data_IF_537096669394
#
_entry.id   IF_537096669394
#
_cell.length_a   1.000
_cell.length_b   1.000
_cell.length_c   1.000
_cell.angle_alpha   90.00
_cell.angle_beta   90.00
_cell.angle_gamma   90.00
#
_symmetry.space_group_name_H-M   'P 1'
#
loop_
_entity.id
_entity.type
_entity.pdbx_description
1 polymer ?
#
# COMPACT_ATOMS: atom_id res chain seq x y z
N UNK A 1 -3.30 37.66 -27.88
CA UNK A 1 -2.67 36.81 -26.87
C UNK A 1 -1.78 35.92 -28.10
N UNK A 2 -0.88 35.71 -27.13
CA UNK A 2 0.20 34.91 -27.59
C UNK A 2 -0.09 33.35 -26.93
N UNK A 3 -0.52 32.26 -28.42
CA UNK A 3 -0.38 30.93 -27.95
C UNK A 3 0.98 30.68 -27.89
N UNK A 4 0.76 30.07 -26.21
CA UNK A 4 2.07 29.92 -25.54
C UNK A 4 2.41 28.11 -26.35
N UNK A 5 3.62 27.71 -27.44
CA UNK A 5 4.05 26.46 -27.66
C UNK A 5 4.16 25.32 -26.85
N UNK A 6 3.68 24.63 -27.21
CA UNK A 6 3.47 23.09 -26.56
C UNK A 6 4.71 22.67 -26.49
N UNK A 7 5.07 22.34 -25.14
CA UNK A 7 6.78 22.27 -24.57
C UNK A 7 6.29 20.40 -25.30
N UNK A 8 7.70 19.95 -24.74
CA UNK A 8 8.17 18.41 -24.81
C UNK A 8 7.33 17.88 -23.38
N UNK A 9 7.75 18.50 -22.77
CA UNK A 9 6.49 18.39 -21.47
C UNK A 9 5.36 17.85 -21.31
N UNK A 10 4.78 18.99 -22.13
CA UNK A 10 3.37 18.82 -22.65
C UNK A 10 2.79 17.43 -23.51
N UNK A 11 3.64 17.07 -24.39
CA UNK A 11 4.09 15.79 -24.95
C UNK A 11 4.25 14.74 -24.44
N UNK A 12 4.94 15.10 -23.06
CA UNK A 12 5.26 13.62 -22.07
C UNK A 12 4.09 13.28 -21.39
N UNK A 13 3.39 14.40 -20.70
CA UNK A 13 2.43 14.23 -19.87
C UNK A 13 1.01 14.00 -20.58
N UNK A 14 0.79 14.58 -21.81
CA UNK A 14 -0.68 13.97 -22.61
C UNK A 14 -0.54 12.77 -22.79
N UNK A 15 0.69 11.53 -22.89
CA UNK A 15 0.74 10.55 -22.80
C UNK A 15 0.78 9.24 -21.25
N UNK A 16 0.78 10.37 -19.91
CA UNK A 16 0.78 10.29 -19.04
C UNK A 16 -0.30 10.31 -18.38
N UNK A 17 -1.18 9.04 -18.44
CA UNK A 17 -2.62 9.50 -17.84
C UNK A 17 -3.06 8.16 -17.04
N UNK A 18 -4.22 8.04 -16.11
CA UNK A 18 -4.81 7.10 -15.61
C UNK A 18 -5.08 5.88 -16.31
N UNK A 19 -5.63 5.95 -17.44
CA UNK A 19 -6.39 5.32 -18.47
C UNK A 19 -4.87 4.57 -19.44
N UNK A 20 -4.35 5.46 -19.63
CA UNK A 20 -2.65 4.57 -20.73
C UNK A 20 -2.31 3.52 -19.69
N UNK A 21 -2.30 4.16 -18.57
CA UNK A 21 -0.95 3.27 -17.50
C UNK A 21 -1.65 2.38 -16.97
N UNK A 22 -2.87 2.42 -15.89
CA UNK A 22 -3.62 2.14 -14.98
C UNK A 22 -4.46 0.72 -16.18
N UNK A 23 -5.14 1.22 -16.97
CA UNK A 23 -5.67 0.41 -17.56
C UNK A 23 -5.39 -0.69 -18.64
N UNK A 24 -4.33 -0.38 -18.78
CA UNK A 24 -2.98 -0.80 -19.92
C UNK A 24 -3.41 -2.59 -19.29
N UNK A 25 -3.59 -3.37 -20.50
CA UNK A 25 -3.42 -5.31 -19.87
C UNK A 25 -2.06 -5.80 -19.53
N UNK A 26 -1.29 -5.57 -19.09
CA UNK A 26 -0.01 -5.80 -19.32
C UNK A 26 0.02 -5.03 -17.31
N UNK A 27 -1.04 -4.62 -16.89
CA UNK A 27 -0.64 -3.63 -15.99
C UNK A 27 -1.24 -4.49 -14.69
N UNK A 28 -1.09 -5.66 -14.28
CA UNK A 28 -1.70 -6.76 -13.46
C UNK A 28 -0.73 -6.56 -12.06
N UNK A 29 -0.19 -6.51 -12.12
CA UNK A 29 1.24 -6.19 -10.87
C UNK A 29 2.32 -7.68 -10.62
N UNK A 30 2.26 -8.09 -12.50
CA UNK A 30 2.86 -9.49 -12.51
C UNK A 30 4.33 -9.18 -12.26
N UNK A 31 4.95 -10.51 -11.90
CA UNK A 31 6.22 -9.83 -11.55
C UNK A 31 6.57 -8.97 -10.13
N UNK A 32 5.79 -8.25 -9.30
CA UNK A 32 5.99 -7.47 -8.45
C UNK A 32 5.15 -8.49 -7.42
N UNK A 33 6.40 -8.25 -6.06
CA UNK A 33 6.45 -8.98 -5.17
C UNK A 33 5.85 -7.96 -3.59
N UNK A 34 4.38 -7.84 -3.23
CA UNK A 34 4.01 -7.53 -2.05
C UNK A 34 4.32 -8.03 -0.72
N UNK A 35 4.34 -7.21 0.43
CA UNK A 35 3.87 -7.84 1.78
C UNK A 35 3.14 -6.95 2.23
N UNK A 36 2.15 -7.66 2.74
CA UNK A 36 0.79 -7.06 3.49
C UNK A 36 1.39 -7.09 5.33
N UNK A 37 1.87 -6.12 5.64
CA UNK A 37 2.01 -6.10 6.86
C UNK A 37 0.84 -6.00 7.86
N UNK A 38 0.30 -7.00 8.80
CA UNK A 38 -1.11 -6.68 8.87
C UNK A 38 -1.75 -8.02 10.15
N UNK A 39 -2.79 -8.58 9.89
CA UNK A 39 -2.80 -9.37 11.25
C UNK A 39 -3.43 -10.75 10.38
N UNK A 40 -2.36 -11.34 9.42
CA UNK A 40 -2.45 -12.41 8.29
C UNK A 40 -3.18 -12.45 7.53
N UNK A 41 -3.48 -13.19 6.61
CA UNK A 41 -4.61 -13.23 6.04
C UNK A 41 -4.68 -14.91 5.62
N UNK A 42 -6.00 -14.99 5.32
CA UNK A 42 -6.94 -16.40 5.74
C UNK A 42 -6.79 -16.60 3.82
N UNK A 43 -5.85 -17.41 3.25
CA UNK A 43 -5.40 -17.61 1.89
C UNK A 43 -6.81 -18.13 1.49
N UNK A 44 -7.66 -19.30 1.97
CA UNK A 44 -8.35 -19.89 1.79
C UNK A 44 -9.53 -19.30 1.29
N UNK A 45 -10.10 -18.51 1.87
CA UNK A 45 -11.01 -17.51 1.12
C UNK A 45 -10.77 -16.66 -0.24
N UNK A 46 -9.77 -15.85 -0.11
CA UNK A 46 -9.04 -15.27 -1.23
C UNK A 46 -9.36 -15.97 -2.30
N UNK A 47 -8.86 -17.37 -2.40
CA UNK A 47 -8.43 -18.28 -3.77
C UNK A 47 -9.95 -18.33 -4.25
N UNK A 48 -10.72 -19.11 -3.05
CA UNK A 48 -12.14 -18.98 -3.63
C UNK A 48 -12.71 -18.32 -4.01
N UNK A 49 -12.63 -16.98 -3.57
CA UNK A 49 -13.37 -15.49 -4.00
C UNK A 49 -13.02 -15.56 -5.56
N UNK A 50 -11.45 -15.30 -5.78
CA UNK A 50 -11.27 -14.94 -6.80
C UNK A 50 -11.29 -15.91 -8.26
N UNK A 51 -11.35 -17.13 -7.60
CA UNK A 51 -11.63 -18.63 -8.41
C UNK A 51 -12.78 -18.53 -9.21
N UNK A 52 -14.13 -18.15 -8.17
CA UNK A 52 -15.57 -17.57 -7.88
C UNK A 52 -15.61 -16.84 -9.38
N UNK A 53 -14.86 -16.08 -9.54
CA UNK A 53 -14.68 -14.54 -10.00
C UNK A 53 -13.81 -14.60 -11.26
N UNK A 54 -13.49 -15.85 -11.88
CA UNK A 54 -12.74 -16.58 -12.96
C UNK A 54 -11.30 -15.71 -13.30
N UNK A 55 -10.83 -14.77 -11.81
CA UNK A 55 -9.80 -14.45 -12.01
C UNK A 55 -8.35 -14.96 -11.46
N UNK A 56 -7.56 -15.12 -11.87
CA UNK A 56 -6.52 -16.11 -11.63
C UNK A 56 -5.69 -15.13 -10.91
N UNK A 57 -5.22 -15.44 -9.13
CA UNK A 57 -4.21 -14.60 -8.71
C UNK A 57 -3.24 -15.91 -8.44
N UNK A 58 -1.38 -15.23 -8.11
CA UNK A 58 -0.59 -15.86 -7.71
C UNK A 58 -0.50 -16.27 -6.47
N UNK A 59 0.24 -17.45 -6.14
CA UNK A 59 0.29 -18.06 -4.32
C UNK A 59 0.70 -16.98 -3.61
N UNK A 60 -0.18 -16.40 -2.34
CA UNK A 60 -0.22 -16.58 -1.40
C UNK A 60 0.63 -16.82 0.21
N UNK A 61 2.15 -16.45 -0.15
CA UNK A 61 2.98 -17.01 1.01
C UNK A 61 2.85 -16.26 2.41
N UNK A 62 3.71 -16.01 2.96
CA UNK A 62 3.86 -15.97 4.52
C UNK A 62 4.63 -15.71 5.79
N UNK A 63 4.26 -15.05 7.10
CA UNK A 63 4.95 -15.61 8.15
C UNK A 63 4.11 -14.69 9.01
N UNK A 64 4.47 -15.51 10.37
CA UNK A 64 3.90 -15.13 11.59
C UNK A 64 4.74 -14.28 12.65
N UNK A 65 4.70 -13.02 12.54
CA UNK A 65 5.77 -12.17 13.27
C UNK A 65 5.89 -12.29 14.95
N UNK A 66 6.92 -12.37 15.42
CA UNK A 66 7.32 -11.93 17.24
C UNK A 66 8.79 -11.16 17.30
N UNK A 67 8.24 -9.84 17.96
CA UNK A 67 9.40 -9.09 18.59
C UNK A 67 10.48 -9.63 18.70
N UNK A 68 11.04 -10.74 19.30
CA UNK A 68 12.05 -11.64 18.77
C UNK A 68 12.55 -13.02 18.34
N UNK A 69 13.49 -13.64 17.89
CA UNK A 69 13.70 -14.92 17.27
C UNK A 69 13.35 -15.24 15.66
N UNK A 70 13.04 -16.13 15.59
CA UNK A 70 12.72 -15.93 13.68
C UNK A 70 10.58 -16.63 14.30
N UNK A 71 10.62 -16.26 12.85
CA UNK A 71 9.14 -15.67 12.23
C UNK A 71 8.57 -17.53 12.78
N UNK A 72 7.08 -17.74 12.82
CA UNK A 72 6.66 -19.31 12.83
C UNK A 72 6.01 -19.33 11.15
N UNK A 73 5.97 -20.43 11.13
CA UNK A 73 5.40 -20.35 9.69
C UNK A 73 3.72 -19.88 9.44
N UNK A 74 3.62 -19.63 8.13
CA UNK A 74 2.27 -19.52 8.03
C UNK A 74 1.71 -20.81 7.15
N UNK A 75 0.30 -21.01 7.96
CA UNK A 75 -0.44 -22.19 7.69
C UNK A 75 -1.47 -21.73 6.69
N UNK A 76 -1.26 -20.48 6.37
CA UNK A 76 -2.60 -19.88 5.38
C UNK A 76 -3.82 -19.40 6.46
N UNK A 77 -3.59 -19.12 7.60
CA UNK A 77 -4.59 -19.27 8.33
C UNK A 77 -4.18 -17.14 8.68
N UNK A 78 -5.22 -16.40 9.27
CA UNK A 78 -4.84 -15.13 9.75
C UNK A 78 -5.31 -15.16 11.42
N UNK A 79 -4.81 -14.18 12.09
CA UNK A 79 -5.16 -13.85 13.49
C UNK A 79 -6.52 -12.85 13.58
N UNK A 80 -6.31 -12.36 12.61
CA UNK A 80 -7.70 -11.19 12.95
C UNK A 80 -8.37 -10.84 11.14
N UNK A 81 -9.88 -10.68 11.16
CA UNK A 81 -10.05 -10.48 9.70
C UNK A 81 -9.48 -9.44 8.81
N UNK A 82 -8.86 -8.45 9.57
CA UNK A 82 -8.28 -7.23 8.59
C UNK A 82 -7.51 -7.25 7.74
N UNK A 83 -6.27 -8.11 8.17
CA UNK A 83 -5.20 -8.37 7.12
C UNK A 83 -5.54 -8.79 5.61
N UNK A 84 -7.02 -9.94 5.59
CA UNK A 84 -6.96 -10.72 4.61
C UNK A 84 -8.32 -9.32 3.75
N UNK A 85 -8.88 -8.51 4.34
CA UNK A 85 -9.42 -7.43 3.76
C UNK A 85 -8.32 -6.41 2.98
N UNK A 86 -7.82 -6.30 3.62
CA UNK A 86 -6.44 -5.47 2.96
C UNK A 86 -5.44 -6.30 1.79
N UNK A 87 -5.52 -7.61 1.79
CA UNK A 87 -4.51 -8.40 0.84
C UNK A 87 -6.05 -8.73 0.29
N UNK A 88 -7.34 -8.78 -0.03
CA UNK A 88 -8.23 -8.80 -0.89
C UNK A 88 -8.15 -7.79 -2.01
N UNK A 89 -8.06 -6.08 -1.40
CA UNK A 89 -8.00 -4.78 -1.88
C UNK A 89 -6.94 -4.91 -2.82
N UNK A 90 -5.88 -5.14 -2.25
CA UNK A 90 -4.54 -5.41 -3.22
C UNK A 90 -4.44 -6.58 -4.21
N UNK A 91 -5.06 -7.67 -3.92
CA UNK A 91 -5.24 -8.80 -5.37
C UNK A 91 -6.88 -8.43 -6.41
N UNK A 92 -7.32 -7.28 -5.55
CA UNK A 92 -8.51 -6.61 -6.49
C UNK A 92 -7.79 -5.83 -7.41
N UNK A 93 -6.54 -4.94 -7.03
CA UNK A 93 -6.52 -4.06 -7.85
C UNK A 93 -5.19 -4.35 -8.52
N UNK A 94 -4.15 -5.59 -8.13
CA UNK A 94 -3.45 -6.29 -8.85
C UNK A 94 -3.20 -7.46 -8.50
N UNK A 95 -4.32 -8.11 -9.44
CA UNK A 95 -4.15 -9.78 -9.08
C UNK A 95 -2.96 -10.41 -9.48
N UNK A 96 -2.22 -10.15 -10.07
CA UNK A 96 -1.02 -10.92 -10.52
C UNK A 96 0.60 -10.73 -9.79
N UNK A 97 0.15 -9.88 -8.71
CA UNK A 97 1.26 -9.61 -8.01
C UNK A 97 1.74 -11.23 -6.85
N UNK A 98 2.69 -11.34 -6.50
CA UNK A 98 3.37 -12.65 -5.34
C UNK A 98 2.91 -11.57 -4.05
N UNK A 99 1.86 -11.92 -3.41
CA UNK A 99 1.77 -11.80 -1.95
C UNK A 99 2.18 -12.44 -0.77
N UNK A 100 2.78 -11.62 0.00
CA UNK A 100 3.29 -12.11 1.37
C UNK A 100 2.50 -11.66 2.48
N UNK A 101 1.65 -12.46 3.33
CA UNK A 101 1.02 -12.22 4.19
C UNK A 101 2.53 -12.24 5.64
N UNK A 102 2.67 -10.70 6.64
CA UNK A 102 3.27 -10.99 7.34
C UNK A 102 2.30 -10.70 8.81
N UNK A 103 1.83 -11.58 9.61
CA UNK A 103 1.14 -11.34 10.35
C UNK A 103 2.25 -10.89 11.57
N UNK A 104 1.97 -9.47 12.20
CA UNK A 104 2.39 -8.36 13.28
C UNK A 104 1.60 -8.48 14.55
N UNK A 105 0.24 -9.25 14.60
CA UNK A 105 -0.61 -9.55 15.79
C UNK A 105 -0.30 -10.80 16.43
N UNK A 106 -0.61 -11.47 15.76
CA UNK A 106 -0.39 -13.30 15.93
C UNK A 106 -1.84 -13.08 17.07
N UNK A 107 -1.78 -14.65 17.12
CA UNK A 107 -3.06 -15.01 17.76
C UNK A 107 -3.54 -14.36 19.45
N UNK A 108 -2.65 -13.61 20.47
CA UNK A 108 -2.93 -12.42 20.92
C UNK A 108 -3.54 -11.42 21.01
N UNK A 109 -3.16 -10.91 19.50
CA UNK A 109 -3.62 -9.48 18.95
C UNK A 109 -2.75 -8.72 19.14
N UNK A 110 -2.02 -8.99 19.93
CA UNK A 110 -0.68 -7.76 20.42
C UNK A 110 0.08 -7.21 19.60
N UNK A 111 0.68 -6.06 19.06
CA UNK A 111 1.62 -5.57 17.88
C UNK A 111 2.30 -4.68 18.76
N UNK A 112 3.47 -5.01 18.48
CA UNK A 112 4.79 -4.20 19.26
C UNK A 112 5.41 -3.75 17.77
N UNK A 113 6.08 -2.73 18.13
CA UNK A 113 7.20 -2.14 17.04
C UNK A 113 8.17 -2.69 16.62
N UNK A 114 8.59 -3.48 17.35
CA UNK A 114 9.83 -4.52 17.11
C UNK A 114 8.97 -5.68 16.18
N UNK A 115 7.97 -5.83 16.04
CA UNK A 115 7.82 -6.98 15.25
C UNK A 115 7.45 -6.26 14.08
N UNK A 116 6.65 -5.38 14.06
CA UNK A 116 6.52 -4.48 12.72
C UNK A 116 7.68 -4.41 12.36
N UNK A 117 9.01 -3.61 12.78
CA UNK A 117 10.62 -3.60 12.11
C UNK A 117 11.06 -5.14 12.07
N UNK A 118 10.52 -6.56 12.83
CA UNK A 118 11.29 -7.66 12.55
C UNK A 118 10.69 -8.00 10.89
N UNK A 119 9.20 -8.25 10.79
CA UNK A 119 8.34 -7.88 9.42
C UNK A 119 8.83 -7.26 8.60
N UNK A 120 9.23 -6.02 8.67
CA UNK A 120 9.36 -5.01 7.64
C UNK A 120 10.99 -5.41 6.96
N UNK A 121 12.12 -5.82 7.69
CA UNK A 121 13.55 -6.46 7.71
C UNK A 121 12.99 -7.14 6.87
N UNK A 122 12.66 -8.58 7.32
CA UNK A 122 12.22 -10.14 6.23
C UNK A 122 11.72 -9.81 4.89
N UNK A 123 10.48 -8.51 4.76
CA UNK A 123 9.88 -8.51 3.71
C UNK A 123 10.90 -7.87 2.73
N UNK A 124 12.00 -6.99 3.04
CA UNK A 124 13.01 -6.21 2.41
C UNK A 124 14.32 -7.71 2.30
N UNK A 125 14.72 -8.27 3.27
CA UNK A 125 16.10 -8.97 3.31
C UNK A 125 15.97 -10.34 2.68
N UNK A 126 14.67 -10.80 2.97
CA UNK A 126 13.93 -12.40 2.71
C UNK A 126 13.17 -12.13 1.43
N UNK A 127 12.06 -12.31 1.27
CA UNK A 127 11.25 -11.87 0.46
C UNK A 127 11.21 -11.31 -0.62
N UNK A 128 12.51 -10.29 -0.66
CA UNK A 128 13.05 -9.16 -1.53
C UNK A 128 11.76 -8.98 -2.25
N UNK A 129 10.72 -8.11 -1.41
CA UNK A 129 9.70 -7.13 -1.59
C UNK A 129 10.24 -5.78 -2.82
N UNK A 130 9.05 -5.84 -3.54
CA UNK A 130 9.06 -4.36 -3.90
C UNK A 130 8.13 -3.26 -3.14
N UNK A 131 6.97 -4.14 -3.16
CA UNK A 131 6.07 -3.13 -2.36
C UNK A 131 5.43 -3.31 -0.62
N UNK A 132 5.64 -2.81 0.35
CA UNK A 132 5.25 -3.33 1.34
C UNK A 132 3.95 -1.76 1.78
N UNK A 133 2.77 -2.77 2.41
CA UNK A 133 1.58 -2.14 2.68
C UNK A 133 1.65 -2.32 3.91
N UNK A 134 1.47 -1.18 4.80
CA UNK A 134 1.09 -1.22 6.22
C UNK A 134 -0.41 -0.13 6.47
N UNK A 135 -0.68 -0.96 6.59
CA UNK A 135 -2.24 -0.56 7.07
C UNK A 135 -2.47 -0.81 8.59
N UNK A 136 -1.75 0.14 8.87
CA UNK A 136 -1.99 0.05 10.95
C UNK A 136 -0.87 0.96 10.90
N UNK A 137 -1.17 1.68 12.24
CA UNK A 137 -1.03 3.28 12.57
C UNK A 137 -0.70 3.19 14.38
N UNK A 138 -0.23 3.94 14.63
CA UNK A 138 -0.02 4.17 16.74
C UNK A 138 -0.06 5.79 15.95
N UNK A 139 -1.20 6.24 17.41
CA UNK A 139 -0.90 7.44 17.15
C UNK A 139 0.27 7.91 17.88
N UNK A 140 0.60 9.38 17.56
CA UNK A 140 1.61 9.80 18.61
C UNK A 140 1.72 9.53 20.15
N UNK A 141 0.61 9.53 20.80
CA UNK A 141 0.27 9.60 21.99
C UNK A 141 1.08 8.30 22.68
N UNK A 142 0.59 7.53 21.85
CA UNK A 142 0.78 5.92 22.40
C UNK A 142 2.30 5.36 21.94
N UNK A 143 3.15 6.19 20.98
CA UNK A 143 4.06 6.15 20.40
C UNK A 143 5.51 6.82 21.17
N UNK A 144 4.74 7.47 22.46
CA UNK A 144 5.70 8.60 23.56
C UNK A 144 7.12 7.91 23.70
N UNK A 145 7.11 6.99 23.52
CA UNK A 145 9.03 6.45 23.70
C UNK A 145 9.78 6.71 22.49
N UNK A 146 10.52 7.76 22.28
CA UNK A 146 11.34 8.33 21.75
C UNK A 146 12.30 7.33 20.70
N UNK A 147 13.02 6.65 21.75
CA UNK A 147 14.01 5.37 20.87
C UNK A 147 12.97 4.31 20.01
N UNK A 148 11.76 3.42 20.27
CA UNK A 148 11.15 3.26 19.31
C UNK A 148 10.68 3.57 18.00
N UNK A 149 10.08 4.91 18.10
CA UNK A 149 9.96 5.57 17.26
C UNK A 149 10.74 6.05 16.09
N UNK A 150 12.53 6.71 16.46
CA UNK A 150 13.60 6.34 15.85
C UNK A 150 14.34 4.92 15.22
N UNK A 151 13.90 4.06 16.03
CA UNK A 151 13.71 2.44 15.43
C UNK A 151 13.22 1.91 14.20
N UNK A 152 11.92 2.38 14.55
CA UNK A 152 10.39 1.99 12.93
C UNK A 152 11.05 3.26 11.96
N UNK A 153 11.31 4.65 12.74
CA UNK A 153 11.79 5.45 11.32
C UNK A 153 13.37 4.78 10.51
N UNK A 154 14.05 4.71 11.41
CA UNK A 154 15.36 3.73 10.49
C UNK A 154 15.06 2.39 9.53
N UNK A 155 13.96 1.93 9.82
CA UNK A 155 13.55 0.88 9.41
C UNK A 155 13.17 1.17 8.58
N UNK A 156 11.95 2.20 7.95
CA UNK A 156 11.39 2.66 6.86
C UNK A 156 12.30 3.82 6.11
N UNK A 157 13.29 4.28 6.69
CA UNK A 157 14.38 4.62 5.51
C UNK A 157 15.35 3.38 4.84
N UNK A 158 15.40 2.66 6.05
CA UNK A 158 16.13 1.97 5.13
C UNK A 158 15.30 1.10 4.08
N UNK A 159 14.12 0.57 3.79
CA UNK A 159 13.55 0.36 2.97
C UNK A 159 13.58 1.05 1.77
N UNK A 160 13.21 2.18 2.04
CA UNK A 160 13.69 3.52 1.11
C UNK A 160 14.63 3.21 0.23
N UNK A 161 16.04 3.50 1.14
CA UNK A 161 17.54 2.96 0.33
C UNK A 161 17.16 2.27 -0.54
N UNK A 162 16.81 1.03 -0.14
CA UNK A 162 16.91 -0.25 -0.71
C UNK A 162 15.37 -0.66 -1.69
N UNK A 163 15.12 0.59 -2.29
CA UNK A 163 14.29 0.57 -3.29
C UNK A 163 13.06 0.11 -3.18
N UNK A 164 12.51 -0.35 -1.99
CA UNK A 164 11.41 -0.71 -1.30
C UNK A 164 10.26 0.57 -1.05
N UNK A 165 9.00 0.15 -1.82
CA UNK A 165 7.95 1.43 -1.18
C UNK A 165 7.31 0.84 -0.58
N UNK A 166 6.96 1.67 0.46
CA UNK A 166 6.43 1.38 2.33
C UNK A 166 4.92 2.64 1.55
N UNK A 167 3.37 1.48 2.28
CA UNK A 167 2.76 2.28 1.83
C UNK A 167 2.04 1.99 3.86
N UNK A 168 1.61 3.54 4.04
CA UNK A 168 1.36 3.39 5.13
C UNK A 168 0.05 4.72 5.61
N UNK A 169 -1.01 3.88 6.10
CA UNK A 169 -2.12 4.51 6.66
C UNK A 169 -1.84 5.60 7.57
N UNK A 170 -2.72 6.69 7.31
CA UNK A 170 -2.99 7.92 8.47
C UNK A 170 -3.91 7.49 9.31
N UNK A 171 -4.69 8.44 10.02
CA UNK A 171 -5.23 8.00 11.32
C UNK A 171 -6.55 8.39 10.51
N UNK A 172 -7.56 7.84 11.30
CA UNK A 172 -9.16 7.57 10.59
C UNK A 172 -9.82 8.77 11.51
N UNK A 173 -9.16 9.36 12.46
CA UNK A 173 -10.07 10.55 13.36
C UNK A 173 -9.33 11.26 13.03
N UNK A 174 -9.65 12.84 13.22
CA UNK A 174 -9.19 13.97 13.43
C UNK A 174 -8.00 14.09 12.65
N UNK A 175 -8.10 15.01 11.26
CA UNK A 175 -6.74 15.40 10.56
C UNK A 175 -5.71 15.75 10.88
N UNK A 176 -5.75 16.31 12.02
CA UNK A 176 -4.57 16.91 12.73
C UNK A 176 -3.87 15.47 14.09
N UNK A 177 -4.40 14.40 14.04
CA UNK A 177 -3.78 13.80 15.11
C UNK A 177 -3.10 12.69 14.05
N UNK A 178 -1.69 12.98 14.46
CA UNK A 178 -0.71 12.28 13.66
C UNK A 178 -0.36 10.67 14.27
N UNK A 179 -0.48 9.93 13.35
CA UNK A 179 -0.10 8.33 13.14
C UNK A 179 1.35 8.25 12.35
N UNK A 180 2.02 7.11 13.15
CA UNK A 180 2.91 5.90 12.84
C UNK A 180 2.85 5.08 12.25
N UNK A 181 3.33 4.64 11.20
CA UNK A 181 4.47 5.18 10.40
C UNK A 181 3.93 6.48 9.35
N UNK A 182 2.46 6.49 9.40
CA UNK A 182 2.40 7.43 8.09
C UNK A 182 3.08 8.85 8.43
N UNK A 183 3.07 9.61 9.40
CA UNK A 183 3.90 10.95 9.48
C UNK A 183 5.15 10.56 9.23
N UNK A 184 6.06 9.79 9.04
CA UNK A 184 7.14 9.38 8.74
C UNK A 184 7.64 9.87 7.45
N UNK A 185 6.56 10.16 6.38
CA UNK A 185 6.89 10.61 5.47
C UNK A 185 8.08 12.05 5.22
N UNK A 186 8.82 11.91 4.04
CA UNK A 186 8.95 11.47 2.77
C UNK A 186 9.48 9.75 2.28
N UNK A 187 10.49 9.54 3.05
CA UNK A 187 10.80 7.93 2.77
C UNK A 187 9.70 6.87 2.60
N UNK A 188 8.39 6.99 2.94
CA UNK A 188 7.08 6.41 2.78
C UNK A 188 6.28 6.86 1.88
N UNK A 189 5.44 6.84 1.51
CA UNK A 189 3.56 7.36 0.71
C UNK A 189 3.03 7.23 1.67
N UNK A 190 2.69 8.22 2.40
CA UNK A 190 1.61 8.08 3.40
C UNK A 190 0.27 8.65 2.61
N UNK A 191 -1.02 7.63 3.11
CA UNK A 191 -2.08 7.33 2.72
C UNK A 191 -2.97 7.69 3.27
N UNK A 192 -4.38 8.78 3.56
CA UNK A 192 -5.66 9.32 3.49
C UNK A 192 -6.82 8.48 2.98
N UNK A 193 -7.88 8.51 3.42
CA UNK A 193 -8.93 8.00 2.94
C UNK A 193 -9.67 9.49 2.22
N UNK A 194 -9.85 9.00 0.91
CA UNK A 194 -10.71 9.63 -0.03
C UNK A 194 -12.09 8.83 -0.35
N UNK A 195 -12.92 9.55 -1.10
CA UNK A 195 -14.49 8.75 -1.50
C UNK A 195 -14.15 9.17 -3.01
N UNK A 196 -13.98 8.38 -3.75
CA UNK A 196 -13.67 7.64 -5.37
C UNK A 196 -14.91 6.99 -5.64
N UNK A 197 -15.40 6.75 -7.12
CA UNK A 197 -16.12 6.01 -7.73
C UNK A 197 -15.45 4.50 -8.47
N UNK A 198 -14.15 5.04 -8.34
CA UNK A 198 -13.29 4.43 -9.25
C UNK A 198 -12.10 3.95 -8.42
N UNK A 199 -12.02 2.72 -8.09
CA UNK A 199 -11.24 2.31 -6.72
C UNK A 199 -9.46 2.54 -7.29
N UNK A 200 -9.25 2.34 -9.03
CA UNK A 200 -7.98 3.34 -9.08
C UNK A 200 -7.89 4.65 -9.37
N UNK A 201 -8.80 5.59 -8.65
CA UNK A 201 -8.84 7.02 -8.26
C UNK A 201 -8.34 7.15 -6.98
N UNK A 202 -7.63 7.91 -7.14
CA UNK A 202 -6.75 8.63 -6.13
C UNK A 202 -6.37 10.01 -6.13
N UNK A 203 -5.74 11.27 -5.30
CA UNK A 203 -5.38 12.08 -5.48
C UNK A 203 -4.05 12.43 -4.10
N UNK A 204 -3.31 13.72 -4.71
CA UNK A 204 -2.33 14.28 -4.15
C UNK A 204 -2.98 15.17 -3.17
N UNK A 205 -2.65 15.35 -2.03
CA UNK A 205 -3.51 16.15 -1.36
C UNK A 205 -2.63 16.70 0.11
N UNK A 206 -1.52 16.97 -0.20
CA UNK A 206 -0.39 17.25 1.18
C UNK A 206 -1.34 17.61 2.12
N UNK A 207 -1.48 17.64 3.39
CA UNK A 207 -1.41 17.93 4.28
C UNK A 207 -1.24 17.69 5.40
N UNK A 208 -0.03 18.25 6.26
CA UNK A 208 0.76 17.66 7.08
C UNK A 208 2.08 17.08 6.53
N UNK A 209 2.17 15.75 7.09
CA UNK A 209 2.95 14.61 6.26
C UNK A 209 1.97 13.82 5.69
N UNK A 210 0.88 13.62 5.31
CA UNK A 210 0.03 13.43 4.85
C UNK A 210 0.25 13.63 3.39
N UNK A 211 0.29 12.58 2.18
CA UNK A 211 0.64 13.06 0.87
C UNK A 211 -0.71 12.92 0.35
N UNK A 212 -1.23 11.78 0.03
CA UNK A 212 -2.04 11.02 -0.88
C UNK A 212 -3.38 10.53 -0.37
N UNK A 213 -4.54 10.80 -1.23
CA UNK A 213 -5.85 10.42 -0.81
C UNK A 213 -6.14 9.03 -1.54
N UNK A 214 -6.69 7.68 -1.26
CA UNK A 214 -7.13 7.20 -2.19
C UNK A 214 -8.53 6.41 -2.22
N UNK A 215 -9.00 5.58 -3.01
CA UNK A 215 -10.12 4.80 -2.71
C UNK A 215 -10.94 4.07 -1.16
N UNK A 216 -11.42 4.32 -0.49
CA UNK A 216 -11.01 3.93 0.77
C UNK A 216 -12.04 2.67 1.31
N UNK A 217 -12.96 2.19 0.77
CA UNK A 217 -13.88 0.99 1.14
C UNK A 217 -13.15 -0.39 0.44
N UNK A 218 -13.18 -1.43 1.36
CA UNK A 218 -12.90 -2.69 1.32
C UNK A 218 -14.41 -3.70 0.76
N UNK A 219 -13.93 -4.77 -0.04
CA UNK A 219 -14.82 -5.64 -0.71
C UNK A 219 -15.08 -7.09 0.10
N UNK A 220 -14.53 -7.21 1.40
CA UNK A 220 -14.39 -8.58 2.01
C UNK A 220 -14.67 -8.22 3.80
N UNK A 221 -15.67 -8.93 4.42
CA UNK A 221 -15.61 -8.80 5.37
C UNK A 221 -16.69 -7.62 6.08
N UNK A 222 -16.92 -7.52 7.67
CA UNK A 222 -17.82 -7.19 8.23
C UNK A 222 -18.04 -5.48 8.30
N UNK A 223 -16.65 -4.76 8.06
CA UNK A 223 -15.63 -3.47 8.11
C UNK A 223 -15.53 -3.22 7.02
N UNK A 224 -15.32 -3.82 5.70
CA UNK A 224 -15.61 -3.13 4.45
C UNK A 224 -16.14 -2.01 3.87
N UNK A 225 -17.43 -1.84 4.40
CA UNK A 225 -18.22 -0.79 3.91
C UNK A 225 -18.13 0.80 4.41
N UNK A 226 -17.12 0.46 5.40
CA UNK A 226 -16.75 2.21 6.00
C UNK A 226 -15.85 2.58 5.56
N UNK A 227 -15.46 3.59 5.21
CA UNK A 227 -14.68 4.82 4.71
C UNK A 227 -13.16 4.87 5.49
N UNK A 228 -12.01 4.05 5.32
CA UNK A 228 -10.99 3.97 6.21
C UNK A 228 -9.97 3.86 5.71
N UNK A 229 -8.61 4.66 6.23
CA UNK A 229 -7.35 4.53 5.60
C UNK A 229 -6.83 3.46 5.81
N UNK A 230 -7.08 2.62 6.40
CA UNK A 230 -6.72 1.05 6.18
C UNK A 230 -6.97 0.31 4.78
N UNK A 231 -8.12 1.06 4.21
CA UNK A 231 -8.73 0.39 2.69
C UNK A 231 -7.79 0.98 1.65
N UNK A 232 -7.49 2.33 1.54
CA UNK A 232 -7.24 3.36 1.09
C UNK A 232 -5.47 3.48 0.67
N UNK A 233 -4.99 2.66 1.92
CA UNK A 233 -3.49 2.56 1.67
C UNK A 233 -2.93 1.36 0.50
N UNK A 234 -3.80 -0.24 0.83
CA UNK A 234 -3.60 -1.23 0.06
C UNK A 234 -4.42 -1.11 -1.56
N UNK A 235 -5.13 -0.10 -1.92
CA UNK A 235 -6.05 0.38 -3.03
C UNK A 235 -4.33 1.33 -3.78
N UNK A 236 -3.56 2.47 -2.93
CA UNK A 236 -2.58 3.30 -3.31
C UNK A 236 -1.29 2.04 -3.57
N UNK A 237 -1.21 0.94 -2.99
CA UNK A 237 0.11 -0.01 -2.84
C UNK A 237 -0.33 -0.53 -4.22
N UNK A 238 -1.44 -1.10 -4.25
CA UNK A 238 -1.73 -2.21 -5.35
C UNK A 238 -1.71 -1.48 -6.80
N UNK A 239 -2.18 0.09 -7.29
CA UNK A 239 -2.04 0.90 -8.29
C UNK A 239 -0.74 1.10 -8.58
N UNK A 240 0.53 0.99 -7.54
CA UNK A 240 1.95 1.63 -7.78
C UNK A 240 2.50 -0.14 -8.39
N UNK A 241 1.82 -0.91 -7.78
CA UNK A 241 1.99 -2.59 -8.42
C UNK A 241 1.78 -2.75 -9.90
N UNK A 242 0.78 -1.92 -10.08
CA UNK A 242 0.17 -2.19 -11.67
C UNK A 242 1.52 -1.72 -12.14
N UNK A 243 1.22 -0.16 -11.96
CA UNK A 243 2.70 0.78 -12.83
C UNK A 243 3.98 -0.20 -12.49
N UNK A 244 4.58 -0.56 -11.37
CA UNK A 244 5.46 -1.42 -11.54
C UNK A 244 5.82 -2.68 -12.41
N UNK A 245 5.00 -3.33 -12.25
CA UNK A 245 4.51 -4.31 -13.58
C UNK A 245 4.64 -4.24 -15.00
N UNK A 246 4.69 -2.97 -15.17
CA UNK A 246 5.21 -2.38 -16.81
C UNK A 246 6.95 -1.45 -16.54
N UNK A 247 7.42 -1.21 -15.56
CA UNK A 247 8.77 -0.98 -15.35
C UNK A 247 8.92 -1.32 -13.94
N UNK A 248 9.63 -2.84 -13.52
CA UNK A 248 9.69 -2.85 -12.24
C UNK A 248 10.96 -2.56 -11.31
N UNK A 249 11.63 -1.32 -12.30
CA UNK A 249 13.09 -1.14 -11.98
C UNK A 249 12.75 0.43 -11.16
N UNK A 250 11.70 0.78 -11.39
CA UNK A 250 11.57 2.25 -11.04
C UNK A 250 11.60 2.50 -9.17
N UNK A 251 12.34 3.87 -8.91
CA UNK A 251 12.94 4.34 -7.33
C UNK A 251 11.68 4.27 -6.92
N UNK A 252 11.31 4.69 -5.76
CA UNK A 252 10.32 5.44 -4.38
C UNK A 252 9.91 6.36 -5.24
N UNK A 253 11.16 7.71 -5.63
CA UNK A 253 10.97 8.98 -5.96
C UNK A 253 10.26 8.88 -7.40
N UNK A 254 10.25 8.22 -8.13
CA UNK A 254 10.23 7.88 -9.60
C UNK A 254 8.31 7.44 -9.39
N UNK A 255 8.15 6.49 -8.26
CA UNK A 255 6.79 6.50 -8.47
C UNK A 255 5.60 7.25 -7.78
N UNK A 256 6.49 8.36 -6.90
CA UNK A 256 6.14 8.91 -5.98
C UNK A 256 5.22 10.73 -7.39
N UNK A 257 6.60 10.29 -7.80
CA UNK A 257 6.40 11.54 -9.54
C UNK A 257 4.92 10.95 -10.09
N UNK A 258 5.13 9.73 -10.78
CA UNK A 258 4.32 9.27 -11.58
C UNK A 258 3.03 9.15 -10.83
N UNK A 259 2.70 8.72 -9.66
CA UNK A 259 1.74 9.05 -9.06
C UNK A 259 0.78 10.50 -9.00
N UNK A 260 2.00 11.43 -8.83
CA UNK A 260 1.22 12.97 -8.85
C UNK A 260 1.29 13.28 -10.06
N UNK A 261 2.05 12.80 -11.09
CA UNK A 261 1.36 13.18 -12.51
C UNK A 261 0.14 12.40 -13.03
N UNK A 262 -0.44 11.17 -12.85
CA UNK A 262 -1.71 10.55 -12.94
C UNK A 262 -2.60 11.30 -12.09
N UNK A 263 -2.23 12.28 -10.83
CA UNK A 263 -3.40 12.75 -10.59
C UNK A 263 -3.95 14.15 -11.04
N UNK A 264 -2.80 14.53 -11.67
CA UNK A 264 -2.64 15.91 -12.52
C UNK A 264 -3.47 15.84 -13.40
N UNK A 265 -3.22 14.53 -14.66
CA UNK A 265 -4.08 14.55 -16.04
C UNK A 265 -5.09 14.19 -16.05
N UNK A 266 -5.42 13.29 -14.38
CA UNK A 266 -7.09 12.41 -14.13
C UNK A 266 -7.54 14.08 -14.21
N UNK A 267 -7.30 14.84 -13.63
CA UNK A 267 -7.65 16.04 -12.91
C UNK A 267 -8.46 17.38 -13.68
N UNK A 268 -7.43 16.84 -15.44
CA UNK A 268 -7.87 17.77 -16.52
C UNK A 268 -8.68 17.64 -17.58
N UNK A 269 -9.18 16.16 -17.40
CA UNK A 269 -10.59 15.51 -17.63
C UNK A 269 -11.72 16.21 -17.39
N UNK A 270 -12.61 16.83 -17.70
CA UNK A 270 -13.88 17.67 -17.22
C UNK A 270 -14.86 16.40 -17.59
N UNK A 271 -15.53 16.43 -16.28
CA UNK A 271 -16.34 15.58 -16.34
C UNK A 271 -17.63 15.77 -17.34
N UNK A 272 -17.72 15.02 -18.35
CA UNK A 272 -18.51 15.24 -19.14
C UNK A 272 -20.18 14.58 -18.77
#
# INVERSE_FOLDING_TARGET
>A
MTETASTVFDEIFARLTPDSILRDPRATGEGIAVAVIDSGVERSVLETKFAGAGTSINTIEGAVFRPSGPPLPYTGHQSSPHGTTVADIVLTIAPRVKLYSADVFGPTGSCEVETVIAALRHAIDVWKVKVVNLSLGVPEHKLQQLPRRHQLQRAIEEAYFRDVLVFAAAHNEHPLTRSYPAAFAPPLISVDKGLFDDPLRFAYKLSEQVEFQAHSRGYLGPFAREPATSWATPHLAGIAARVLSLKPDLKPFEIKTILYWLFRSGSATPLA
#
